data_IF_007167895481
#
_entry.id   IF_007167895481
#
_cell.length_a   1.000
_cell.length_b   1.000
_cell.length_c   1.000
_cell.angle_alpha   90.00
_cell.angle_beta   90.00
_cell.angle_gamma   90.00
#
_symmetry.space_group_name_H-M   'P 1'
#
loop_
_entity.id
_entity.type
_entity.pdbx_description
1 polymer ?
#
# COMPACT_ATOMS: atom_id res chain seq x y z
N UNK A 1 9.36 13.44 -6.30
CA UNK A 1 8.65 12.21 -6.37
C UNK A 1 9.04 10.39 -6.43
N UNK A 2 8.53 10.02 -5.26
CA UNK A 2 8.77 9.04 -5.16
C UNK A 2 8.92 7.15 -5.31
N UNK A 3 9.57 6.48 -5.21
CA UNK A 3 9.28 5.19 -5.61
C UNK A 3 7.87 4.54 -6.12
N UNK A 4 7.11 4.95 -4.66
CA UNK A 4 6.02 4.28 -4.31
C UNK A 4 4.67 4.80 -5.99
N UNK A 5 4.88 6.18 -5.99
CA UNK A 5 4.19 6.33 -7.26
C UNK A 5 4.67 5.78 -8.64
N UNK A 6 5.92 5.65 -8.76
CA UNK A 6 6.55 4.50 -10.01
C UNK A 6 5.64 3.38 -10.07
N UNK A 7 5.64 2.38 -8.87
CA UNK A 7 5.22 0.97 -8.26
C UNK A 7 3.82 1.01 -8.45
N UNK A 8 3.00 2.17 -7.99
CA UNK A 8 1.48 2.14 -8.42
C UNK A 8 0.95 2.01 -10.01
N UNK A 9 1.75 3.04 -10.52
CA UNK A 9 1.65 3.41 -12.06
C UNK A 9 1.68 1.86 -12.87
N UNK A 10 3.00 1.41 -12.35
CA UNK A 10 2.89 -0.33 -12.83
C UNK A 10 1.72 -1.00 -13.15
N UNK A 11 0.81 -1.61 -11.87
CA UNK A 11 0.13 -2.11 -11.72
C UNK A 11 -1.39 -1.97 -12.17
N UNK A 12 -1.29 -0.29 -12.17
CA UNK A 12 -2.67 0.59 -13.38
C UNK A 12 -2.50 0.14 -14.74
N UNK A 13 -1.55 0.65 -15.30
CA UNK A 13 -0.76 0.03 -16.30
C UNK A 13 -1.61 -1.43 -16.85
N UNK A 14 -1.02 -2.34 -15.88
CA UNK A 14 -1.37 -3.64 -16.10
C UNK A 14 -2.64 -4.20 -15.94
N UNK A 15 -3.24 -3.37 -14.92
CA UNK A 15 -4.77 -3.74 -14.87
C UNK A 15 -5.45 -3.02 -16.35
N UNK A 16 -4.97 -2.20 -16.81
CA UNK A 16 -5.72 -1.47 -18.08
C UNK A 16 -5.60 -2.55 -18.98
N UNK A 17 -4.69 -2.74 -19.09
CA UNK A 17 -3.95 -3.41 -20.25
C UNK A 17 -4.89 -4.76 -20.41
N UNK A 18 -4.74 -5.48 -18.85
CA UNK A 18 -5.56 -6.69 -18.70
C UNK A 18 -7.13 -6.74 -19.59
N UNK A 19 -7.70 -5.68 -18.88
CA UNK A 19 -9.12 -5.32 -19.51
C UNK A 19 -9.21 -4.65 -20.63
N UNK A 20 -8.58 -4.23 -20.83
CA UNK A 20 -8.60 -4.24 -22.81
C UNK A 20 -8.23 -5.19 -22.99
N UNK A 21 -7.51 -6.53 -22.79
CA UNK A 21 -7.19 -7.58 -23.29
C UNK A 21 -8.68 -8.79 -22.76
N UNK A 22 -10.11 -8.19 -22.46
CA UNK A 22 -10.86 -8.88 -21.67
C UNK A 22 -10.92 -9.60 -20.40
N UNK A 23 -10.00 -9.26 -20.01
CA UNK A 23 -9.82 -9.95 -18.50
C UNK A 23 -10.87 -9.18 -17.91
N UNK A 24 -11.32 -9.92 -16.16
CA UNK A 24 -12.06 -8.89 -15.44
C UNK A 24 -11.09 -8.01 -14.64
N UNK A 25 -11.62 -7.53 -13.92
CA UNK A 25 -11.28 -6.34 -12.66
C UNK A 25 -9.63 -6.87 -12.25
N UNK A 26 -8.94 -6.08 -11.59
CA UNK A 26 -7.93 -6.52 -10.72
C UNK A 26 -8.03 -6.00 -9.56
N UNK A 27 -8.31 -7.05 -8.45
CA UNK A 27 -7.60 -6.77 -6.91
C UNK A 27 -6.95 -6.57 -6.34
N UNK A 28 -6.69 -4.96 -5.76
CA UNK A 28 -5.30 -4.69 -4.64
C UNK A 28 -5.69 -4.75 -3.70
N UNK A 29 -5.26 -5.37 -3.04
CA UNK A 29 -5.45 -6.04 -1.33
C UNK A 29 -3.99 -4.82 -0.61
N UNK A 30 -4.84 -3.64 0.23
CA UNK A 30 -4.20 -2.61 0.64
C UNK A 30 -4.28 -2.47 2.12
N UNK A 31 -3.16 -2.53 3.12
CA UNK A 31 -3.69 -1.63 4.44
C UNK A 31 -3.67 -0.70 4.67
N UNK A 32 -3.45 0.38 4.01
CA UNK A 32 -3.84 1.94 4.23
C UNK A 32 -5.07 2.53 3.82
N UNK A 33 -6.13 2.64 4.39
CA UNK A 33 -7.34 3.44 4.24
C UNK A 33 -6.56 4.41 3.15
N UNK A 34 -6.15 5.59 3.97
CA UNK A 34 -5.87 6.38 3.46
C UNK A 34 -5.20 6.58 1.53
N UNK A 35 -3.94 5.61 1.40
CA UNK A 35 -3.22 5.47 0.35
C UNK A 35 -4.37 4.89 -0.64
N UNK A 36 -5.49 3.96 0.07
CA UNK A 36 -6.38 3.59 -0.98
C UNK A 36 -7.13 4.44 -1.71
N UNK A 37 -8.09 5.18 -0.52
CA UNK A 37 -8.63 6.44 -1.28
C UNK A 37 -7.66 7.44 -2.17
N UNK A 38 -5.64 7.67 -2.14
CA UNK A 38 -5.22 8.53 -2.90
C UNK A 38 -5.22 7.37 -3.78
N UNK A 39 -5.49 6.67 -4.15
CA UNK A 39 -5.37 5.07 -5.30
C UNK A 39 -6.58 5.50 -6.01
N UNK A 40 -7.84 5.39 -6.00
CA UNK A 40 -8.95 5.75 -6.39
C UNK A 40 -9.00 7.21 -6.84
N UNK A 41 -8.26 7.90 -6.63
CA UNK A 41 -8.48 9.72 -7.29
C UNK A 41 -7.38 9.79 -7.93
N UNK A 42 -6.17 8.88 -7.99
CA UNK A 42 -4.54 8.50 -9.07
C UNK A 42 -5.80 7.73 -10.04
N UNK A 43 -6.43 6.59 -10.20
CA UNK A 43 -7.13 6.06 -10.83
C UNK A 43 -7.98 6.58 -11.88
N UNK A 44 -8.84 7.52 -11.17
CA UNK A 44 -9.59 8.59 -11.83
C UNK A 44 -9.19 9.26 -12.69
N UNK A 45 -7.92 10.19 -12.31
CA UNK A 45 -7.52 10.67 -13.03
C UNK A 45 -6.82 10.20 -14.42
N UNK A 46 -6.44 8.81 -14.17
CA UNK A 46 -5.83 8.07 -15.15
C UNK A 46 -6.71 7.81 -15.85
N UNK A 47 -8.09 7.86 -16.08
CA UNK A 47 -9.30 6.84 -16.42
C UNK A 47 -9.45 5.36 -16.60
N UNK A 48 -9.18 5.03 -15.17
CA UNK A 48 -9.76 3.79 -14.84
C UNK A 48 -10.85 3.51 -13.49
N UNK A 49 -11.25 2.83 -13.95
CA UNK A 49 -12.85 2.64 -12.68
C UNK A 49 -11.85 2.25 -12.21
N UNK A 50 -11.89 2.85 -10.80
CA UNK A 50 -11.23 1.43 -9.83
C UNK A 50 -12.73 2.48 -8.34
N UNK A 51 -12.72 1.54 -7.81
CA UNK A 51 -13.92 1.16 -6.49
C UNK A 51 -12.89 0.33 -5.34
N UNK A 52 -12.94 0.89 -3.69
CA UNK A 52 -12.61 0.13 -3.00
C UNK A 52 -13.95 -0.14 -1.50
N UNK A 53 -13.45 -1.33 -0.93
CA UNK A 53 -14.47 -1.79 0.11
C UNK A 53 -13.81 -1.90 1.59
N UNK A 54 -13.82 -1.39 2.06
CA UNK A 54 -13.18 -0.94 3.58
C UNK A 54 -14.63 -0.68 4.61
N UNK A 55 -13.93 -0.35 5.72
CA UNK A 55 -14.54 -0.14 7.03
C UNK A 55 -15.15 1.19 6.98
N UNK A 56 -14.58 1.84 5.97
CA UNK A 56 -15.28 3.54 6.02
C UNK A 56 -16.27 3.28 4.98
N UNK A 57 -16.83 2.56 4.21
CA UNK A 57 -17.70 2.93 3.15
C UNK A 57 -18.41 2.04 3.08
N UNK A 58 -19.18 1.54 4.47
CA UNK A 58 -20.31 0.11 4.47
C UNK A 58 -20.97 0.21 3.48
N UNK A 59 -22.00 1.62 3.55
CA UNK A 59 -23.14 1.60 2.87
C UNK A 59 -22.84 1.61 1.68
N UNK A 60 -21.61 1.44 0.68
CA UNK A 60 -22.33 1.69 -0.58
C UNK A 60 -21.35 0.10 -1.02
N UNK A 61 -20.95 -1.21 -0.37
CA UNK A 61 -20.76 -2.24 -0.55
C UNK A 61 -21.51 -3.32 -1.62
N UNK A 62 -22.97 -3.06 -1.28
CA UNK A 62 -23.60 -3.45 -2.17
C UNK A 62 -23.95 -3.41 -3.77
N UNK A 63 -23.94 -2.08 -3.56
CA UNK A 63 -23.48 -1.20 -4.89
C UNK A 63 -22.20 -1.63 -5.74
N UNK A 64 -21.08 -1.46 -4.92
CA UNK A 64 -20.06 -1.96 -5.43
C UNK A 64 -19.65 -3.48 -5.95
N UNK A 65 -20.42 -3.93 -5.32
CA UNK A 65 -20.49 -5.80 -5.59
C UNK A 65 -21.00 -5.84 -7.00
N UNK A 66 -22.26 -5.06 -7.13
CA UNK A 66 -23.50 -5.14 -8.16
C UNK A 66 -23.00 -4.75 -9.94
N UNK A 67 -21.70 -3.77 -9.39
CA UNK A 67 -21.30 -3.13 -10.42
C UNK A 67 -19.56 -3.51 -10.69
N UNK A 68 -19.15 -4.62 -10.25
CA UNK A 68 -18.03 -4.83 -9.88
C UNK A 68 -17.15 -5.39 -11.33
N UNK A 69 -17.99 -6.13 -12.30
CA UNK A 69 -17.75 -6.33 -13.79
C UNK A 69 -17.42 -5.07 -14.44
N UNK A 70 -17.74 -4.13 -13.98
CA UNK A 70 -17.81 -2.67 -15.16
C UNK A 70 -16.45 -1.96 -14.36
N UNK A 71 -15.92 -2.36 -12.92
CA UNK A 71 -14.44 -1.87 -12.68
C UNK A 71 -13.71 -2.40 -13.34
N UNK A 72 -12.28 -1.53 -13.37
CA UNK A 72 -11.35 -2.20 -14.14
C UNK A 72 -10.18 -2.33 -12.51
N UNK A 73 -10.23 -1.90 -11.27
CA UNK A 73 -9.79 -1.88 -10.16
C UNK A 73 -10.81 -1.95 -9.07
N UNK A 74 -10.55 -3.11 -8.26
CA UNK A 74 -11.42 -3.14 -6.88
C UNK A 74 -9.70 -3.30 -5.70
N UNK A 75 -9.48 -2.19 -5.10
CA UNK A 75 -9.39 -2.16 -3.79
C UNK A 75 -9.99 -2.72 -2.42
N UNK A 76 -9.13 -3.92 -1.81
CA UNK A 76 -10.03 -4.55 -0.56
C UNK A 76 -9.00 -4.35 0.57
N UNK A 77 -8.74 -3.80 1.82
CA UNK A 77 -8.58 -4.02 2.89
C UNK A 77 -8.23 -5.35 3.20
N UNK A 78 -7.29 -5.72 3.52
CA UNK A 78 -7.22 -7.16 4.58
C UNK A 78 -8.05 -7.70 5.36
N UNK A 79 -8.43 -6.93 6.40
CA UNK A 79 -9.47 -7.56 7.16
C UNK A 79 -11.09 -7.59 6.56
N UNK A 80 -11.38 -6.87 5.45
CA UNK A 80 -12.39 -7.13 4.64
C UNK A 80 -12.46 -7.92 3.83
N UNK A 81 -11.27 -8.32 3.73
CA UNK A 81 -11.29 -9.82 2.84
C UNK A 81 -11.23 -11.00 3.37
N UNK A 82 -11.36 -10.54 4.70
CA UNK A 82 -10.99 -11.99 5.78
C UNK A 82 -12.73 -11.76 6.38
N UNK A 83 -13.62 -11.17 6.34
CA UNK A 83 -14.88 -11.37 6.80
C UNK A 83 -15.69 -11.85 6.41
N UNK A 84 -16.20 -13.25 6.83
CA UNK A 84 -17.20 -14.01 6.51
C UNK A 84 -17.52 -14.02 5.26
N UNK A 85 -18.84 -13.19 5.46
CA UNK A 85 -19.71 -12.19 4.27
C UNK A 85 -18.92 -12.29 3.11
N UNK A 86 -18.32 -11.35 3.40
CA UNK A 86 -17.29 -11.17 2.15
C UNK A 86 -16.62 -12.24 1.51
N UNK A 87 -15.93 -13.44 2.24
CA UNK A 87 -15.30 -14.45 1.92
C UNK A 87 -16.70 -15.34 0.98
N UNK A 88 -17.38 -15.79 1.67
CA UNK A 88 -18.18 -16.46 1.64
C UNK A 88 -19.15 -16.37 0.24
N UNK A 89 -19.15 -14.96 -0.04
CA UNK A 89 -20.70 -14.66 -0.54
C UNK A 89 -20.25 -14.04 -2.12
N UNK A 90 -19.27 -12.78 -1.96
CA UNK A 90 -18.43 -11.78 -2.90
C UNK A 90 -17.65 -12.80 -3.39
N UNK A 91 -16.60 -13.30 -2.60
CA UNK A 91 -15.06 -13.67 -2.90
C UNK A 91 -15.08 -14.58 -4.00
N UNK A 92 -16.10 -15.56 -3.86
CA UNK A 92 -15.83 -16.74 -5.09
C UNK A 92 -16.79 -16.34 -6.30
N UNK A 93 -17.53 -15.31 -6.76
CA UNK A 93 -17.47 -14.51 -7.67
C UNK A 93 -16.79 -13.76 -8.27
N UNK A 94 -15.88 -12.75 -7.26
CA UNK A 94 -14.95 -12.32 -8.17
C UNK A 94 -13.57 -12.96 -8.70
N UNK A 95 -13.57 -14.26 -7.97
CA UNK A 95 -12.24 -15.07 -8.06
C UNK A 95 -12.39 -15.46 -9.77
N UNK A 96 -13.62 -15.59 -10.01
CA UNK A 96 -14.04 -16.54 -11.26
C UNK A 96 -13.38 -15.81 -12.38
N UNK A 97 -13.20 -14.29 -12.21
CA UNK A 97 -13.53 -12.86 -13.21
C UNK A 97 -11.69 -12.60 -13.00
N UNK A 98 -11.61 -12.89 -12.00
CA UNK A 98 -10.40 -12.00 -11.55
C UNK A 98 -8.90 -11.89 -12.60
N UNK A 99 -8.75 -10.60 -13.21
CA UNK A 99 -7.71 -10.50 -14.38
C UNK A 99 -6.42 -9.85 -13.72
N UNK A 100 -6.12 -9.62 -12.12
CA UNK A 100 -4.78 -9.99 -11.55
C UNK A 100 -5.27 -9.39 -10.13
N UNK A 101 -4.29 -10.15 -9.70
CA UNK A 101 -4.35 -9.61 -8.14
C UNK A 101 -3.05 -8.83 -7.24
N UNK A 102 -3.10 -7.76 -6.75
CA UNK A 102 -1.86 -7.18 -6.57
C UNK A 102 -2.02 -7.00 -4.59
N UNK A 103 -0.84 -7.55 -4.22
CA UNK A 103 -0.31 -7.44 -3.06
C UNK A 103 0.13 -6.44 -2.66
N UNK A 104 -0.40 -4.96 -2.20
CA UNK A 104 0.66 -4.25 -1.67
C UNK A 104 0.92 -3.96 -0.53
N UNK A 105 2.35 -3.48 -0.36
CA UNK A 105 2.52 -3.53 0.83
C UNK A 105 2.99 -4.70 1.53
N UNK A 106 3.60 -5.55 0.98
CA UNK A 106 3.24 -6.99 1.20
C UNK A 106 4.33 -7.85 1.87
N UNK A 107 5.65 -6.33 2.58
CA UNK A 107 6.05 -6.49 3.89
C UNK A 107 5.74 -6.64 5.36
N UNK A 108 3.83 -6.43 4.86
CA UNK A 108 2.90 -6.59 6.42
C UNK A 108 2.68 -8.49 6.41
N UNK A 109 2.78 -9.55 5.39
CA UNK A 109 3.05 -10.43 5.35
C UNK A 109 3.46 -11.46 6.36
N UNK A 110 5.18 -10.42 6.53
CA UNK A 110 6.10 -11.40 7.59
C UNK A 110 6.09 -10.65 9.24
N UNK A 111 6.44 -11.63 10.42
CA UNK A 111 6.52 -11.19 11.31
C UNK A 111 7.71 -9.85 11.51
N UNK A 112 8.85 -10.25 10.71
CA UNK A 112 9.61 -9.65 10.78
C UNK A 112 9.67 -8.16 9.54
N UNK A 113 8.60 -8.14 9.16
CA UNK A 113 8.24 -6.68 8.71
C UNK A 113 7.90 -5.73 10.03
N UNK A 114 7.89 -4.42 9.62
CA UNK A 114 7.97 -3.46 10.54
C UNK A 114 6.32 -3.33 10.84
N UNK A 115 5.25 -3.59 9.88
CA UNK A 115 4.07 -3.46 10.15
C UNK A 115 3.30 -4.68 9.65
N UNK A 116 3.56 -6.39 10.69
CA UNK A 116 2.90 -6.91 10.62
C UNK A 116 1.30 -7.17 10.79
N UNK A 117 0.55 -7.70 9.55
CA UNK A 117 -0.88 -7.53 9.81
C UNK A 117 -0.96 -9.11 9.36
N UNK A 118 -1.96 -9.71 10.75
CA UNK A 118 -2.02 -11.33 10.72
C UNK A 118 -3.29 -11.49 9.45
N UNK A 119 -3.72 -10.69 9.00
CA UNK A 119 -5.11 -10.88 7.87
C UNK A 119 -3.84 -10.97 6.45
N UNK A 120 -3.04 -10.72 6.54
CA UNK A 120 -1.75 -10.57 5.29
C UNK A 120 -1.72 -12.10 5.15
N UNK A 121 -1.59 -13.01 5.77
CA UNK A 121 -1.32 -14.15 6.23
C UNK A 121 -2.56 -15.50 4.88
N UNK A 122 -3.67 -14.44 5.60
CA UNK A 122 -4.87 -15.35 4.55
C UNK A 122 -4.73 -15.44 2.79
N UNK A 123 -3.89 -14.63 2.53
CA UNK A 123 -4.25 -13.86 1.72
C UNK A 123 -3.28 -15.28 0.47
N UNK A 124 -2.88 -16.09 1.11
CA UNK A 124 -2.31 -17.40 0.81
C UNK A 124 -3.73 -17.98 -0.11
N UNK A 125 -4.41 -18.31 0.82
CA UNK A 125 -6.08 -18.93 0.60
C UNK A 125 -6.72 -17.89 -0.70
N UNK A 126 -6.64 -16.77 -0.71
CA UNK A 126 -7.45 -16.12 -1.63
C UNK A 126 -6.68 -17.10 -2.79
N UNK A 127 -5.39 -16.93 -3.23
CA UNK A 127 -4.27 -17.24 -4.03
C UNK A 127 -4.87 -18.45 -4.65
N UNK A 128 -5.07 -19.36 -3.73
CA UNK A 128 -5.67 -21.12 -4.19
C UNK A 128 -7.09 -20.77 -4.40
N UNK A 129 -7.97 -19.81 -4.38
CA UNK A 129 -9.38 -20.06 -4.98
C UNK A 129 -8.84 -19.24 -6.21
N UNK A 130 -8.34 -18.44 -6.58
CA UNK A 130 -8.10 -17.90 -8.08
C UNK A 130 -7.77 -18.73 -9.19
N UNK A 131 -8.38 -18.56 -10.10
CA UNK A 131 -8.07 -19.07 -11.62
C UNK A 131 -5.96 -19.11 -11.88
N UNK A 132 -5.81 -20.99 -12.10
CA UNK A 132 -4.42 -21.05 -12.05
C UNK A 132 -3.95 -20.22 -12.40
N UNK A 133 -4.17 -19.23 -13.75
CA UNK A 133 -3.56 -18.30 -14.37
C UNK A 133 -3.67 -16.71 -14.26
N UNK A 134 -4.10 -16.50 -12.94
CA UNK A 134 -4.47 -15.11 -12.53
C UNK A 134 -2.89 -14.97 -12.25
N UNK A 135 -2.13 -13.36 -12.96
CA UNK A 135 -1.14 -13.04 -12.53
C UNK A 135 -1.18 -12.29 -10.82
N UNK A 136 -0.34 -13.33 -10.39
CA UNK A 136 -0.15 -12.10 -8.70
C UNK A 136 1.03 -11.35 -8.51
N UNK A 137 0.78 -10.43 -8.21
CA UNK A 137 2.28 -9.38 -7.87
C UNK A 137 1.76 -8.58 -6.73
N UNK A 138 2.79 -9.40 -5.70
CA UNK A 138 2.92 -8.82 -4.46
C UNK A 138 4.48 -7.52 -4.87
N UNK A 139 3.85 -5.99 -4.28
CA UNK A 139 4.59 -5.08 -4.38
C UNK A 139 4.97 -4.27 -2.89
N UNK A 140 6.42 -4.15 -2.24
CA UNK A 140 6.92 -3.17 -0.81
C UNK A 140 7.93 -2.88 -0.97
N UNK A 141 7.85 -1.16 -0.51
CA UNK A 141 8.88 -0.13 -0.34
C UNK A 141 10.50 -0.83 0.41
N UNK A 142 9.89 -1.69 1.07
CA UNK A 142 10.86 -2.16 2.34
C UNK A 142 10.87 -3.64 2.49
N UNK A 143 12.08 -4.44 2.06
CA UNK A 143 11.76 -5.68 2.53
C UNK A 143 13.57 -6.29 2.65
N UNK A 144 13.83 -6.65 4.04
CA UNK A 144 15.15 -7.21 4.00
C UNK A 144 14.97 -8.81 3.48
N UNK A 145 16.18 -9.74 3.46
CA UNK A 145 16.40 -11.09 2.88
C UNK A 145 14.97 -11.75 2.87
N UNK A 146 14.78 -11.84 4.51
CA UNK A 146 13.69 -12.74 5.52
C UNK A 146 11.96 -12.37 5.14
N UNK A 147 11.69 -10.88 5.08
CA UNK A 147 10.70 -10.74 4.57
C UNK A 147 10.43 -10.87 2.90
N UNK A 148 11.49 -11.18 2.02
CA UNK A 148 11.52 -11.29 0.99
C UNK A 148 11.23 -13.35 0.84
N UNK A 149 12.07 -13.76 1.44
CA UNK A 149 11.38 -14.95 1.85
C UNK A 149 10.13 -15.73 2.32
N UNK A 150 9.57 -14.90 3.33
CA UNK A 150 8.00 -14.89 3.76
C UNK A 150 6.96 -14.39 2.46
N UNK A 151 7.48 -13.59 1.83
CA UNK A 151 6.66 -13.57 0.75
C UNK A 151 6.50 -14.35 -0.19
N UNK A 152 7.88 -14.76 -0.19
CA UNK A 152 7.88 -16.03 -1.86
C UNK A 152 7.27 -17.26 -1.33
N UNK A 153 7.29 -17.91 0.10
CA UNK A 153 6.18 -18.61 0.44
C UNK A 153 5.31 -18.81 0.95
N UNK A 154 4.41 -17.38 0.61
CA UNK A 154 2.89 -16.80 0.85
C UNK A 154 2.73 -17.26 -0.42
N UNK A 155 3.07 -16.62 -1.43
CA UNK A 155 2.86 -16.71 -2.83
C UNK A 155 2.84 -18.32 -3.86
N UNK A 156 3.98 -18.90 -3.09
CA UNK A 156 4.27 -20.05 -3.93
C UNK A 156 5.46 -20.11 -4.63
N UNK A 157 5.72 -21.34 -5.00
CA UNK A 157 7.31 -21.93 -5.37
C UNK A 157 7.08 -21.10 -7.13
N UNK A 158 8.13 -20.64 -7.65
CA UNK A 158 8.06 -20.40 -8.57
C UNK A 158 7.85 -18.54 -9.19
N UNK A 159 7.89 -18.06 -7.82
CA UNK A 159 7.71 -16.40 -7.67
C UNK A 159 9.15 -15.79 -8.13
N UNK A 160 8.75 -15.09 -9.25
CA UNK A 160 9.80 -14.39 -9.76
C UNK A 160 10.38 -12.63 -8.94
N UNK A 161 11.19 -12.55 -8.50
CA UNK A 161 11.54 -11.54 -7.20
C UNK A 161 12.53 -10.92 -8.74
N UNK A 162 12.18 -9.47 -8.27
CA UNK A 162 12.48 -8.07 -8.62
C UNK A 162 12.87 -6.95 -7.64
N UNK A 163 14.42 -7.29 -7.53
CA UNK A 163 14.40 -6.01 -6.01
C UNK A 163 15.63 -4.90 -7.03
N UNK A 164 15.40 -3.67 -6.57
CA UNK A 164 15.89 -2.25 -6.92
C UNK A 164 17.00 -2.21 -5.86
N UNK A 165 17.26 -1.04 -6.06
CA UNK A 165 18.30 -0.44 -5.05
C UNK A 165 17.28 0.13 -3.70
N UNK A 166 17.55 -0.46 -2.69
CA UNK A 166 16.97 0.92 -1.96
C UNK A 166 17.66 2.53 -1.69
N UNK A 167 19.00 2.58 -2.20
CA UNK A 167 19.82 4.33 -2.14
C UNK A 167 19.02 5.02 -2.87
N UNK A 168 18.66 6.11 -2.36
CA UNK A 168 17.98 7.33 -3.27
C UNK A 168 18.82 8.54 -3.57
N UNK A 169 19.63 8.68 -4.59
CA UNK A 169 20.97 9.81 -4.59
C UNK A 169 20.64 10.67 -4.18
N UNK A 170 19.12 10.94 -4.34
CA UNK A 170 18.70 12.32 -4.07
C UNK A 170 18.59 12.98 -2.64
N UNK A 171 18.88 11.41 -1.73
CA UNK A 171 18.21 11.66 -0.20
C UNK A 171 19.83 11.91 0.53
N UNK A 172 20.01 12.61 1.63
CA UNK A 172 20.93 12.59 2.46
C UNK A 172 21.11 12.32 3.61
N UNK A 173 21.31 11.25 4.46
CA UNK A 173 20.87 10.83 5.95
C UNK A 173 22.19 11.30 6.14
N UNK A 174 21.77 12.31 7.61
CA UNK A 174 22.80 12.77 8.71
C UNK A 174 22.17 12.40 9.74
N UNK A 175 22.92 12.07 11.22
CA UNK A 175 23.01 12.04 12.39
C UNK A 175 23.53 12.66 13.36
N UNK A 176 22.78 13.73 14.10
CA UNK A 176 23.08 14.86 14.35
C UNK A 176 23.13 14.64 16.27
N UNK A 177 23.60 13.94 17.08
CA UNK A 177 24.10 13.81 18.76
C UNK A 177 24.15 15.06 19.14
N UNK A 178 22.75 15.14 20.16
CA UNK A 178 22.62 16.73 20.93
C UNK A 178 22.08 16.39 22.76
N UNK A 179 22.83 17.17 23.38
CA UNK A 179 23.06 16.56 24.51
C UNK A 179 21.88 16.38 25.18
N UNK A 180 20.52 17.14 24.91
CA UNK A 180 19.69 17.79 25.70
C UNK A 180 18.55 18.16 24.48
N UNK A 181 16.69 18.26 24.86
CA UNK A 181 15.59 18.46 24.56
C UNK A 181 16.04 20.15 24.23
N UNK A 182 16.28 21.20 24.97
CA UNK A 182 16.60 22.14 24.10
C UNK A 182 17.56 22.33 23.30
N UNK A 183 18.77 21.90 22.97
CA UNK A 183 19.76 21.98 22.11
C UNK A 183 19.17 21.03 21.12
N UNK A 184 18.26 20.47 20.63
CA UNK A 184 17.30 19.35 19.82
C UNK A 184 16.53 20.70 19.31
N UNK A 185 15.58 21.54 20.19
CA UNK A 185 14.87 22.60 19.70
C UNK A 185 15.78 23.61 18.90
N UNK A 186 16.71 24.18 19.16
CA UNK A 186 17.82 25.23 18.82
C UNK A 186 18.18 24.85 18.13
N UNK A 187 18.74 23.53 17.50
CA UNK A 187 19.28 22.93 16.60
C UNK A 187 18.51 23.29 15.58
N UNK A 188 16.96 22.88 15.41
CA UNK A 188 15.76 22.54 14.60
C UNK A 188 15.88 23.99 13.92
N UNK A 189 15.48 24.71 15.35
CA UNK A 189 14.81 26.31 14.55
C UNK A 189 16.28 27.13 13.59
N UNK A 190 17.91 26.40 13.87
CA UNK A 190 18.84 27.42 13.44
C UNK A 190 18.57 26.22 11.98
N UNK A 191 18.30 25.20 11.85
CA UNK A 191 18.64 24.31 10.99
C UNK A 191 17.57 24.96 9.82
N UNK A 192 16.47 24.88 10.24
CA UNK A 192 14.75 25.58 9.46
C UNK A 192 15.10 26.73 9.03
N UNK A 193 16.26 27.54 9.12
CA UNK A 193 16.00 29.10 8.59
C UNK A 193 17.11 29.16 7.81
N UNK A 194 18.11 27.69 7.18
CA UNK A 194 18.60 27.65 6.53
C UNK A 194 18.59 26.60 5.56
N UNK A 195 17.12 26.04 5.65
CA UNK A 195 16.43 25.23 4.48
C UNK A 195 15.74 25.81 3.29
N UNK A 196 15.69 25.68 2.38
CA UNK A 196 14.75 26.51 1.02
C UNK A 196 13.91 25.00 1.14
N UNK A 197 12.85 25.30 0.93
CA UNK A 197 11.35 24.72 0.75
C UNK A 197 10.53 24.35 1.59
N UNK A 198 10.38 23.32 1.47
CA UNK A 198 9.10 22.64 2.59
C UNK A 198 9.61 21.31 3.41
N UNK A 199 9.24 20.55 4.65
CA UNK A 199 10.08 19.58 5.39
C UNK A 199 8.96 19.11 6.13
N UNK A 200 9.41 17.84 7.03
CA UNK A 200 8.19 16.76 7.71
C UNK A 200 9.17 17.16 8.89
N UNK A 201 8.71 17.37 10.12
CA UNK A 201 9.67 16.76 11.46
C UNK A 201 8.98 15.86 12.27
N UNK A 202 9.42 14.77 12.43
CA UNK A 202 8.72 13.75 13.25
C UNK A 202 9.29 13.83 14.17
N UNK A 203 7.79 13.33 15.04
CA UNK A 203 8.48 13.51 16.92
C UNK A 203 7.69 12.30 17.38
N UNK A 204 8.37 12.16 18.20
CA UNK A 204 7.77 10.46 19.16
C UNK A 204 6.97 10.99 20.16
N UNK A 205 6.43 12.27 20.29
CA UNK A 205 5.63 12.85 21.61
C UNK A 205 5.03 13.94 21.33
N UNK A 206 3.61 13.48 21.18
CA UNK A 206 2.83 15.13 21.14
C UNK A 206 3.82 16.28 21.99
N UNK A 207 4.44 15.97 23.00
CA UNK A 207 4.53 17.62 23.57
C UNK A 207 5.75 18.15 22.95
N UNK A 208 6.60 16.95 22.29
CA UNK A 208 7.77 17.22 21.45
C UNK A 208 6.78 18.26 20.37
N UNK A 209 6.04 17.36 19.90
CA UNK A 209 5.64 17.94 18.71
C UNK A 209 4.92 19.50 18.79
N UNK A 210 4.08 20.05 19.74
CA UNK A 210 3.47 21.35 20.36
C UNK A 210 4.96 22.10 20.31
N UNK A 211 6.06 21.08 20.96
CA UNK A 211 7.23 22.72 21.29
C UNK A 211 8.06 23.06 19.86
N UNK A 212 7.67 21.90 18.81
CA UNK A 212 8.31 22.52 17.40
C UNK A 212 7.51 23.36 16.58
N UNK A 213 5.87 23.59 17.23
CA UNK A 213 4.96 24.35 16.31
C UNK A 213 4.44 25.46 16.94
N UNK A 214 5.27 25.88 18.05
CA UNK A 214 4.40 27.10 18.93
C UNK A 214 5.93 28.07 18.66
N UNK A 215 6.52 27.66 17.93
CA UNK A 215 7.79 28.93 17.64
C UNK A 215 7.88 29.32 16.35
N UNK A 216 6.81 28.34 15.85
CA UNK A 216 6.76 28.58 13.76
C UNK A 216 5.49 29.73 13.83
N UNK A 217 4.97 30.06 14.76
CA UNK A 217 3.47 30.40 14.36
C UNK A 217 4.20 32.54 14.67
N UNK A 218 5.51 32.72 14.90
CA UNK A 218 6.10 34.35 15.18
C UNK A 218 7.29 34.38 14.46
#
# INVERSE_FOLDING_TARGET
MGSEMCIRDRYFIAAKLLREAGEGPSIIVSPLLALMRNQVEAAARAGIRAATINSANMTQWEEIQADVDKLDLLLISPERLNAPGFREEVLPQLARSVGMLVVDEAHCISDWGHDFRPDYRRISLLIDDLPANTPVLATTATANDRVVADVVAQLGEGTGVLRGGLDRESLSLNVVRLADPTQRAAWIAQYLAQVEGSGIIYCLTVAACLLYTSDAAD
#
